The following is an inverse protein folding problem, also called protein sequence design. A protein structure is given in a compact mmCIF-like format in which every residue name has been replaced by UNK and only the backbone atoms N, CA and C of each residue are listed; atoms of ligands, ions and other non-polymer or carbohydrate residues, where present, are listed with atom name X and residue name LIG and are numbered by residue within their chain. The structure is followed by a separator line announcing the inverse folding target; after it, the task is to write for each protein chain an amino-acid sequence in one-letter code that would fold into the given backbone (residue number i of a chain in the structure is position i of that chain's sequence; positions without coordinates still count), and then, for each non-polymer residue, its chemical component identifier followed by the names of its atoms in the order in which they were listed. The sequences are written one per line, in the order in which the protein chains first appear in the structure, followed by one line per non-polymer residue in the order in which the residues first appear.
data_IF_431762580370
#
_entry.id   IF_431762580370
#
_cell.length_a   1.000
_cell.length_b   1.000
_cell.length_c   1.000
_cell.angle_alpha   90.00
_cell.angle_beta   90.00
_cell.angle_gamma   90.00
#
_symmetry.space_group_name_H-M   'P 1'
#
loop_
_entity.id
_entity.type
_entity.pdbx_description
1 polymer ?
#
# COMPACT_ATOMS: atom_id res chain seq x y z
N UNK A 1 29.50 11.23 -0.11
CA UNK A 1 30.48 10.40 -1.10
C UNK A 1 30.94 8.94 -0.38
N UNK A 2 31.34 8.39 -1.76
CA UNK A 2 31.63 6.54 -1.55
C UNK A 2 33.10 6.75 -1.99
N UNK A 3 33.69 6.48 -0.10
CA UNK A 3 35.00 6.14 -0.16
C UNK A 3 35.59 4.77 -0.56
N UNK A 4 36.25 3.85 -1.90
CA UNK A 4 36.56 3.15 -1.86
C UNK A 4 38.43 2.99 -1.44
N UNK A 5 38.46 1.42 -0.71
CA UNK A 5 40.05 1.27 -0.70
C UNK A 5 40.11 0.06 -0.16
N UNK A 6 41.70 -0.68 -1.40
CA UNK A 6 41.47 -2.26 -1.75
C UNK A 6 42.55 -2.80 -0.58
N UNK A 7 42.06 -3.52 0.26
CA UNK A 7 42.58 -4.53 1.44
C UNK A 7 42.88 -6.07 1.04
N UNK A 8 43.84 -6.61 1.82
CA UNK A 8 44.00 -7.72 1.15
C UNK A 8 43.81 -8.92 2.83
N UNK A 9 43.12 -9.52 2.64
CA UNK A 9 42.31 -10.55 3.46
C UNK A 9 43.80 -11.36 4.65
N UNK A 10 43.61 -11.64 5.84
CA UNK A 10 45.41 -12.09 6.27
C UNK A 10 44.92 -13.36 7.16
N UNK A 11 45.19 -14.58 6.83
CA UNK A 11 44.31 -15.56 8.08
C UNK A 11 45.11 -15.44 9.12
N UNK A 12 43.69 -15.72 9.97
CA UNK A 12 43.93 -15.67 11.37
C UNK A 12 42.88 -16.95 12.33
N UNK A 13 43.57 -17.50 12.99
CA UNK A 13 43.41 -18.88 13.11
C UNK A 13 42.86 -19.88 11.88
N UNK A 14 41.91 -21.04 12.17
CA UNK A 14 41.41 -22.15 11.53
C UNK A 14 39.96 -21.20 10.54
N UNK A 15 39.19 -20.92 11.17
CA UNK A 15 38.08 -20.45 10.88
C UNK A 15 37.66 -19.01 10.53
N UNK A 16 38.44 -18.13 10.80
CA UNK A 16 38.70 -16.90 10.25
C UNK A 16 39.77 -16.21 9.43
N UNK A 17 39.27 -14.95 8.78
CA UNK A 17 40.66 -14.08 8.23
C UNK A 17 40.09 -12.83 9.11
N UNK A 18 40.97 -12.24 9.08
CA UNK A 18 41.56 -10.84 9.45
C UNK A 18 41.52 -9.81 7.97
N UNK A 19 40.88 -8.49 8.24
CA UNK A 19 40.91 -7.39 7.49
C UNK A 19 41.45 -6.15 7.92
N UNK A 20 41.97 -5.55 7.80
CA UNK A 20 42.31 -4.13 8.06
C UNK A 20 41.48 -3.15 7.44
N UNK A 21 40.98 -2.24 8.15
CA UNK A 21 39.70 -1.22 8.06
C UNK A 21 40.19 0.10 8.36
N UNK A 22 40.04 1.10 7.20
CA UNK A 22 40.65 2.42 7.63
C UNK A 22 40.10 3.02 8.92
N UNK A 23 41.53 3.69 9.60
CA UNK A 23 41.00 4.34 11.09
C UNK A 23 39.87 5.57 11.00
N UNK A 24 40.12 5.82 9.59
CA UNK A 24 39.02 7.55 9.47
C UNK A 24 37.50 7.07 9.24
N UNK A 25 37.66 5.74 8.64
CA UNK A 25 35.59 5.29 8.55
C UNK A 25 35.82 4.94 10.36
N UNK A 26 36.47 4.36 10.69
CA UNK A 26 36.04 3.74 12.24
C UNK A 26 35.79 5.02 12.71
N UNK A 27 36.81 5.85 13.29
CA UNK A 27 36.10 7.02 13.55
C UNK A 27 34.88 7.70 13.34
N UNK A 28 34.77 7.77 12.14
CA UNK A 28 32.91 8.60 11.41
C UNK A 28 31.95 7.96 12.15
N UNK A 29 32.73 6.27 12.03
CA UNK A 29 31.28 5.69 12.66
C UNK A 29 31.26 5.55 14.36
N UNK A 30 32.46 6.47 15.03
CA UNK A 30 31.99 6.65 15.91
C UNK A 30 32.46 5.30 16.97
N UNK A 31 33.87 4.18 16.36
CA UNK A 31 34.27 2.87 16.43
C UNK A 31 35.76 3.20 16.86
N UNK A 32 35.81 3.14 18.34
CA UNK A 32 37.20 3.01 18.21
C UNK A 32 37.45 1.62 19.44
N UNK A 33 38.78 1.36 19.46
CA UNK A 33 39.05 -0.04 20.08
C UNK A 33 38.72 -0.51 21.20
N UNK A 34 38.21 -1.99 21.69
CA UNK A 34 37.47 -2.56 22.41
C UNK A 34 35.49 -2.44 21.73
N UNK A 35 35.30 -1.47 21.05
CA UNK A 35 34.07 -1.55 20.25
C UNK A 35 33.56 -2.79 20.00
N UNK A 36 32.47 -3.28 20.35
CA UNK A 36 31.81 -4.13 19.54
C UNK A 36 31.15 -3.39 18.22
N UNK A 37 31.38 -4.78 17.18
CA UNK A 37 30.50 -4.78 16.00
C UNK A 37 29.81 -5.39 15.54
N UNK A 38 29.27 -5.57 14.46
CA UNK A 38 27.98 -5.88 14.01
C UNK A 38 28.51 -6.44 12.56
N UNK A 39 28.72 -7.49 11.84
CA UNK A 39 29.28 -7.93 10.76
C UNK A 39 27.68 -8.38 10.22
N UNK A 40 27.21 -7.84 9.46
CA UNK A 40 25.96 -8.79 8.52
C UNK A 40 26.84 -9.27 6.98
N UNK A 41 26.25 -10.43 6.86
CA UNK A 41 26.68 -10.93 5.55
C UNK A 41 25.13 -10.45 4.55
N UNK A 42 25.61 -10.25 3.51
CA UNK A 42 24.51 -9.54 2.24
C UNK A 42 24.61 -10.07 1.13
N UNK A 43 25.24 -11.59 1.20
CA UNK A 43 25.21 -12.61 0.01
C UNK A 43 25.93 -11.99 -0.50
N UNK A 44 26.20 -10.70 -1.39
CA UNK A 44 27.77 -10.51 -2.26
C UNK A 44 28.85 -9.24 -1.53
N UNK A 45 28.29 -8.87 -0.52
CA UNK A 45 29.05 -8.40 0.31
C UNK A 45 28.88 -8.37 1.88
N UNK A 46 29.77 -7.91 2.80
CA UNK A 46 29.58 -7.55 4.03
C UNK A 46 29.80 -6.23 4.80
N UNK A 47 28.54 -5.99 5.58
CA UNK A 47 28.56 -4.94 6.11
C UNK A 47 29.20 -5.13 7.26
N UNK A 48 29.76 -3.79 7.63
CA UNK A 48 29.79 -3.39 9.13
C UNK A 48 29.29 -2.33 9.88
N UNK A 49 28.54 -2.33 11.24
CA UNK A 49 27.90 -1.51 11.73
C UNK A 49 28.74 -1.52 13.38
N UNK A 50 28.73 0.21 13.94
CA UNK A 50 29.06 -0.38 15.25
C UNK A 50 27.55 -0.84 16.52
N UNK A 51 27.84 -1.92 17.04
CA UNK A 51 26.82 -2.43 18.06
C UNK A 51 25.86 -1.58 18.97
N UNK A 52 24.58 -0.99 18.37
CA UNK A 52 23.89 -0.36 19.56
C UNK A 52 23.46 1.36 18.66
N UNK A 53 24.92 1.39 16.94
CA UNK A 53 24.50 2.64 16.53
C UNK A 53 22.81 3.25 15.61
N UNK A 54 22.12 1.60 15.70
CA UNK A 54 21.14 1.65 14.45
C UNK A 54 19.95 2.62 15.70
N UNK A 55 19.93 2.73 16.23
CA UNK A 55 18.83 3.85 17.37
C UNK A 55 19.32 5.58 17.11
N UNK A 56 19.83 5.79 16.29
CA UNK A 56 20.25 7.43 15.97
C UNK A 56 20.06 7.93 15.05
N UNK A 57 19.38 7.05 13.63
CA UNK A 57 19.57 7.79 12.50
C UNK A 57 18.28 8.58 12.70
N UNK A 58 17.41 8.37 13.36
CA UNK A 58 15.90 8.22 13.06
C UNK A 58 15.33 9.27 14.13
N UNK A 59 15.99 9.93 15.38
CA UNK A 59 15.51 10.35 16.32
C UNK A 59 15.63 12.03 15.89
N UNK A 60 14.55 12.54 15.24
CA UNK A 60 14.30 13.64 15.03
C UNK A 60 13.09 14.26 16.66
N UNK A 61 12.97 15.07 16.67
CA UNK A 61 12.16 15.55 17.90
C UNK A 61 10.51 15.19 17.25
N UNK A 62 10.10 13.66 17.49
CA UNK A 62 9.21 13.72 16.94
C UNK A 62 7.85 14.19 17.88
N UNK A 63 8.18 15.48 17.47
CA UNK A 63 6.78 16.22 18.38
C UNK A 63 5.93 17.21 17.20
N UNK A 64 4.69 17.09 16.99
CA UNK A 64 3.79 17.49 16.50
C UNK A 64 3.50 18.76 17.27
N UNK A 65 3.52 19.94 16.75
CA UNK A 65 2.29 21.11 17.03
C UNK A 65 1.39 21.47 16.12
N UNK A 66 0.66 21.29 16.74
CA UNK A 66 -0.71 21.72 16.22
C UNK A 66 -0.87 23.07 16.06
N UNK A 67 -1.12 23.88 14.38
CA UNK A 67 -1.39 24.88 14.55
C UNK A 67 -3.03 25.73 13.43
N UNK A 68 -3.39 24.04 13.42
CA UNK A 68 -4.69 24.86 12.84
C UNK A 68 -5.88 23.30 13.68
N UNK A 69 -7.09 24.48 13.42
CA UNK A 69 -8.26 23.34 14.29
C UNK A 69 -8.92 22.20 12.98
N UNK A 70 -8.02 21.80 12.33
CA UNK A 70 -8.11 20.51 10.96
C UNK A 70 -7.93 19.03 11.49
N UNK A 71 -9.07 18.37 11.96
CA UNK A 71 -7.89 17.11 12.26
C UNK A 71 -7.19 16.22 11.12
N UNK A 72 -7.68 16.06 10.83
CA UNK A 72 -6.94 15.55 8.61
C UNK A 72 -5.56 16.24 8.87
N UNK A 73 -5.51 17.62 8.65
CA UNK A 73 -4.20 18.02 9.02
C UNK A 73 -3.24 17.56 9.81
N UNK A 74 -3.77 17.73 11.08
CA UNK A 74 -2.79 16.77 12.01
C UNK A 74 -2.40 15.19 11.72
N UNK A 75 -3.84 14.80 11.29
CA UNK A 75 -3.13 13.22 10.61
C UNK A 75 -2.33 13.30 9.86
N UNK A 76 -2.08 13.93 8.71
CA UNK A 76 -1.40 13.95 7.53
C UNK A 76 0.51 14.01 8.13
N UNK A 77 0.38 15.06 9.59
CA UNK A 77 1.50 15.13 9.99
C UNK A 77 2.07 14.00 10.57
N UNK A 78 1.08 13.29 11.54
CA UNK A 78 0.78 11.96 11.82
C UNK A 78 2.09 11.09 10.89
N UNK A 79 1.21 10.67 9.58
CA UNK A 79 1.31 9.90 8.77
C UNK A 79 2.75 9.58 7.94
N UNK A 80 3.37 11.27 8.03
CA UNK A 80 4.55 12.07 7.55
C UNK A 80 5.07 11.35 8.94
N UNK A 81 4.92 11.05 9.78
CA UNK A 81 5.92 10.63 10.86
C UNK A 81 5.85 9.39 11.09
N UNK A 82 4.54 8.99 10.87
CA UNK A 82 5.03 6.96 10.35
C UNK A 82 5.55 6.50 9.00
N UNK A 83 5.47 7.53 8.20
CA UNK A 83 6.09 7.02 7.28
C UNK A 83 7.69 7.21 7.37
N UNK A 84 7.95 8.33 8.16
CA UNK A 84 9.47 8.20 8.52
C UNK A 84 9.80 7.19 9.51
N UNK A 85 9.13 6.56 9.58
CA UNK A 85 9.43 5.44 10.84
C UNK A 85 9.65 5.81 12.36
N UNK A 86 9.36 7.14 12.38
CA UNK A 86 8.99 6.92 13.70
C UNK A 86 8.70 5.65 14.42
N UNK A 87 9.03 5.28 15.70
CA UNK A 87 8.56 4.95 16.82
C UNK A 87 7.29 4.96 17.27
N UNK A 88 7.65 6.64 17.55
CA UNK A 88 6.33 7.15 18.40
C UNK A 88 6.34 8.40 18.06
N UNK A 89 5.51 9.35 18.43
CA UNK A 89 4.96 10.41 18.11
C UNK A 89 4.18 11.33 19.23
N UNK A 90 4.66 12.85 19.53
CA UNK A 90 3.81 13.38 20.88
C UNK A 90 2.93 14.79 19.45
N UNK A 91 2.03 14.56 19.53
CA UNK A 91 0.92 15.40 19.31
C UNK A 91 0.98 16.23 20.51
N UNK A 92 1.14 18.01 20.05
CA UNK A 92 0.28 18.52 21.28
C UNK A 92 -0.55 19.67 20.85
N UNK A 93 -1.38 19.95 20.84
CA UNK A 93 -2.70 20.92 20.56
C UNK A 93 -2.73 22.04 20.84
N UNK A 94 -2.13 22.44 22.14
CA UNK A 94 -2.39 23.65 22.90
C UNK A 94 -3.68 24.60 22.85
N UNK A 95 -3.65 25.04 21.74
CA UNK A 95 -5.40 26.06 21.87
C UNK A 95 -6.52 25.52 20.90
N UNK A 96 -5.67 24.47 20.37
CA UNK A 96 -6.41 23.12 19.65
C UNK A 96 -6.63 21.72 20.50
N UNK A 97 -7.30 22.18 21.80
CA UNK A 97 -6.96 20.93 22.25
C UNK A 97 -8.87 20.37 22.07
N UNK A 98 -9.57 20.83 21.54
CA UNK A 98 -11.06 20.40 20.95
C UNK A 98 -11.24 19.34 20.01
N UNK A 99 -10.20 19.13 19.00
CA UNK A 99 -9.94 18.40 17.65
C UNK A 99 -8.97 16.87 18.20
N UNK A 100 -8.78 16.93 19.58
CA UNK A 100 -7.69 15.92 20.18
C UNK A 100 -8.87 14.61 19.95
N UNK A 101 -9.65 14.65 20.24
CA UNK A 101 -10.41 13.52 20.32
C UNK A 101 -10.77 13.10 19.01
N UNK A 102 -11.04 13.25 17.62
CA UNK A 102 -11.68 13.44 16.34
C UNK A 102 -9.82 12.82 15.86
N UNK A 103 -9.03 13.89 16.11
CA UNK A 103 -7.21 13.09 16.00
C UNK A 103 -7.33 11.78 16.22
N UNK A 104 -7.42 11.44 17.47
CA UNK A 104 -7.54 10.12 18.42
C UNK A 104 -8.05 8.96 17.35
N UNK A 105 -9.39 9.21 17.26
CA UNK A 105 -10.55 8.30 16.11
C UNK A 105 -9.30 8.33 15.04
N UNK A 106 -9.28 9.25 14.19
CA UNK A 106 -8.84 8.99 12.69
C UNK A 106 -7.09 8.45 12.78
N UNK A 107 -6.37 8.49 13.84
CA UNK A 107 -5.31 7.81 13.80
C UNK A 107 -5.69 6.21 13.81
N UNK A 108 -6.65 5.78 14.83
CA UNK A 108 -6.51 4.60 14.90
C UNK A 108 -6.88 3.88 13.41
N UNK A 109 -8.03 4.54 13.38
CA UNK A 109 -8.91 4.29 12.06
C UNK A 109 -8.13 3.81 10.63
N UNK A 110 -7.24 4.87 10.80
CA UNK A 110 -6.50 5.13 9.21
C UNK A 110 -4.84 4.80 9.42
N UNK A 111 -4.42 4.20 10.70
CA UNK A 111 -3.00 4.17 10.39
C UNK A 111 -3.13 2.55 11.30
N UNK A 112 -1.86 1.93 10.71
CA UNK A 112 -1.88 0.61 10.67
C UNK A 112 -1.04 0.68 12.51
N UNK A 113 -1.39 -0.55 13.23
CA UNK A 113 -0.26 -0.49 14.76
C UNK A 113 -0.20 0.95 15.61
N UNK A 114 -1.07 1.84 15.48
CA UNK A 114 -1.07 3.23 15.90
C UNK A 114 -1.83 2.89 17.19
N UNK A 115 -0.99 3.40 18.51
CA UNK A 115 -1.56 2.94 19.80
C UNK A 115 -1.25 4.08 20.75
N UNK A 116 -2.68 4.89 21.33
CA UNK A 116 -2.36 6.09 22.04
C UNK A 116 -1.96 5.38 23.36
N UNK A 117 -0.43 5.79 23.75
CA UNK A 117 -0.51 5.41 25.31
C UNK A 117 -0.02 6.18 26.14
N UNK A 118 -0.23 7.51 25.30
CA UNK A 118 -0.37 8.50 26.75
C UNK A 118 -1.42 9.78 26.63
N UNK A 119 -2.26 10.63 27.54
CA UNK A 119 -3.44 11.05 26.59
C UNK A 119 -3.37 12.12 27.90
N UNK A 120 -2.89 13.22 27.31
CA UNK A 120 -2.78 14.19 28.71
C UNK A 120 -3.74 15.64 28.35
N UNK A 121 -3.99 16.50 28.93
CA UNK A 121 -5.00 17.56 28.83
C UNK A 121 -4.85 18.28 27.29
N UNK A 122 -3.34 18.37 26.91
CA UNK A 122 -3.21 19.42 25.64
C UNK A 122 -2.13 18.59 24.96
N UNK A 123 -2.04 17.08 24.78
CA UNK A 123 -1.27 16.19 24.16
C UNK A 123 -2.02 14.88 23.86
N UNK A 124 -1.16 13.54 23.08
CA UNK A 124 -1.54 12.62 23.20
C UNK A 124 -0.30 11.91 22.20
N UNK A 125 0.10 11.02 22.84
CA UNK A 125 1.67 10.21 22.43
C UNK A 125 1.13 8.67 22.01
N UNK A 126 1.11 8.79 20.47
CA UNK A 126 0.50 7.81 19.66
C UNK A 126 2.28 7.00 19.54
N UNK A 127 2.05 5.35 19.50
CA UNK A 127 3.37 4.88 19.29
C UNK A 127 2.90 3.38 18.37
N UNK A 128 4.03 3.78 17.64
CA UNK A 128 3.79 2.42 16.14
C UNK A 128 4.00 1.34 16.83
N UNK A 129 2.92 0.45 17.15
CA UNK A 129 3.17 -1.03 17.11
C UNK A 129 3.74 -2.13 15.66
N UNK A 130 4.52 -2.08 14.88
CA UNK A 130 4.93 -2.56 14.14
C UNK A 130 5.10 -4.47 14.63
N UNK A 131 3.93 -4.99 13.66
CA UNK A 131 4.30 -6.73 13.85
C UNK A 131 6.02 -6.65 13.21
N UNK A 132 6.82 -7.20 14.43
CA UNK A 132 8.16 -7.39 14.01
C UNK A 132 8.24 -9.08 14.68
N UNK A 133 8.74 -9.83 13.45
CA UNK A 133 8.61 -9.87 12.32
C UNK A 133 7.95 -11.13 11.40
N UNK A 134 6.53 -11.09 10.74
CA UNK A 134 5.84 -12.04 10.48
C UNK A 134 5.14 -11.64 9.24
N UNK A 135 5.33 -10.49 8.76
CA UNK A 135 4.38 -10.72 7.45
C UNK A 135 4.99 -10.37 6.49
N UNK A 136 5.86 -11.38 5.44
CA UNK A 136 5.79 -11.01 3.94
C UNK A 136 4.89 -9.95 3.47
N UNK A 137 5.42 -9.14 2.43
CA UNK A 137 5.37 -8.39 1.63
C UNK A 137 3.70 -8.78 0.86
N UNK A 138 4.39 -9.91 0.31
CA UNK A 138 3.28 -10.86 -0.43
C UNK A 138 1.73 -10.95 0.11
N UNK A 139 2.25 -11.31 1.42
CA UNK A 139 1.10 -11.76 2.32
C UNK A 139 0.06 -10.49 2.11
N UNK A 140 0.80 -9.13 2.45
CA UNK A 140 -0.15 -7.75 2.88
C UNK A 140 -0.74 -7.26 1.10
N UNK A 141 0.12 -7.43 0.36
CA UNK A 141 -0.59 -7.66 -1.43
C UNK A 141 -1.80 -8.09 -1.53
N UNK A 142 -1.78 -9.65 -0.97
CA UNK A 142 -2.60 -10.90 -1.12
C UNK A 142 -4.13 -10.40 -0.38
N UNK A 143 -3.86 -9.71 0.65
CA UNK A 143 -4.97 -9.02 2.02
C UNK A 143 -5.42 -7.73 1.15
N UNK A 144 -4.61 -7.18 0.56
CA UNK A 144 -5.28 -6.03 0.02
C UNK A 144 -6.60 -6.05 -1.39
N UNK A 145 -5.88 -7.00 -1.78
CA UNK A 145 -6.16 -7.77 -2.90
C UNK A 145 -7.84 -8.38 -2.80
N UNK A 146 -7.45 -9.24 -1.82
CA UNK A 146 -9.32 -10.05 -1.32
C UNK A 146 -9.74 -8.99 -0.69
N UNK A 147 -9.74 -7.80 0.11
CA UNK A 147 -10.68 -6.66 0.25
C UNK A 147 -10.94 -6.19 -0.68
N UNK A 148 -10.17 -5.46 -1.51
CA UNK A 148 -10.68 -4.85 -3.31
C UNK A 148 -11.63 -5.33 -3.77
N UNK A 149 -11.48 -7.13 -3.84
CA UNK A 149 -11.76 -8.08 -4.89
C UNK A 149 -13.23 -7.93 -4.47
N UNK A 150 -13.42 -8.15 -3.33
CA UNK A 150 -14.95 -7.79 -2.45
C UNK A 150 -15.51 -6.91 -2.63
N UNK A 151 -15.01 -6.05 -1.84
CA UNK A 151 -15.35 -4.22 -2.45
C UNK A 151 -15.99 -3.97 -4.09
N UNK A 152 -15.71 -4.27 -4.84
CA UNK A 152 -15.70 -4.61 -6.21
C UNK A 152 -16.58 -5.54 -6.34
N UNK A 153 -17.05 -6.68 -6.24
CA UNK A 153 -17.85 -7.78 -6.30
C UNK A 153 -19.40 -7.30 -5.70
N UNK A 154 -19.62 -6.94 -4.50
CA UNK A 154 -20.57 -6.32 -3.41
C UNK A 154 -21.12 -5.26 -4.45
N UNK A 155 -20.19 -3.97 -4.71
CA UNK A 155 -20.40 -3.26 -5.69
C UNK A 155 -21.25 -3.59 -6.71
N UNK A 156 -20.78 -4.30 -7.56
CA UNK A 156 -21.58 -4.82 -8.31
C UNK A 156 -22.69 -5.58 -8.36
N UNK A 157 -22.57 -6.60 -7.13
CA UNK A 157 -24.05 -6.80 -7.01
C UNK A 157 -25.23 -5.91 -6.38
N UNK A 158 -24.43 -4.99 -5.95
CA UNK A 158 -25.49 -4.02 -5.47
C UNK A 158 -26.28 -3.44 -6.59
N UNK A 159 -25.26 -2.95 -7.47
CA UNK A 159 -26.05 -2.91 -9.04
C UNK A 159 -27.21 -3.25 -9.83
N UNK A 160 -27.14 -4.85 -9.46
CA UNK A 160 -27.73 -5.92 -9.89
C UNK A 160 -28.99 -5.77 -8.78
N UNK A 161 -29.23 -5.23 -8.11
CA UNK A 161 -30.21 -5.43 -7.14
C UNK A 161 -30.37 -6.18 -5.75
N UNK A 162 -28.98 -6.51 -5.33
CA UNK A 162 -28.63 -7.47 -4.23
C UNK A 162 -29.24 -6.29 -3.11
N UNK A 163 -30.05 -6.94 -1.75
CA UNK A 163 -29.78 -5.97 -1.00
C UNK A 163 -28.63 -5.73 0.26
N UNK A 164 -27.75 -5.24 -0.59
CA UNK A 164 -26.19 -5.25 0.20
C UNK A 164 -26.50 -3.34 0.47
N UNK A 165 -25.75 -3.02 1.56
CA UNK A 165 -25.79 -1.73 1.83
C UNK A 165 -24.04 -1.11 1.22
N UNK A 166 -24.17 0.05 0.06
CA UNK A 166 -23.13 0.71 -0.65
C UNK A 166 -22.10 1.31 0.78
N UNK A 167 -22.60 1.20 1.57
CA UNK A 167 -21.60 2.08 2.79
C UNK A 167 -20.98 0.93 3.35
N UNK A 168 -21.15 -0.43 3.50
CA UNK A 168 -20.48 -1.32 4.00
C UNK A 168 -19.29 -1.15 3.06
N UNK A 169 -19.35 -1.47 1.51
CA UNK A 169 -18.61 -0.99 0.57
C UNK A 169 -17.60 0.12 1.08
N UNK A 170 -18.24 1.11 1.01
CA UNK A 170 -17.14 2.19 1.70
C UNK A 170 -16.23 2.84 2.77
N UNK A 171 -16.99 1.99 4.03
CA UNK A 171 -15.98 1.68 5.09
C UNK A 171 -15.14 0.56 4.81
N UNK A 172 -15.16 0.02 4.44
CA UNK A 172 -13.88 -1.16 3.52
C UNK A 172 -12.54 -0.24 3.29
N UNK A 173 -12.55 0.81 2.43
CA UNK A 173 -11.81 1.29 2.08
C UNK A 173 -10.74 1.99 2.78
N UNK A 174 -11.16 1.84 4.06
CA UNK A 174 -10.43 2.63 5.18
C UNK A 174 -9.70 1.23 5.28
N UNK A 175 -9.40 0.14 5.01
CA UNK A 175 -9.02 -0.53 5.44
C UNK A 175 -7.69 -0.89 4.32
N UNK A 176 -8.23 -0.62 2.94
CA UNK A 176 -7.10 -0.71 2.26
C UNK A 176 -5.89 0.50 1.88
N UNK A 177 -6.30 1.65 2.54
CA UNK A 177 -5.93 2.43 2.58
C UNK A 177 -4.62 2.59 4.27
N UNK A 178 -5.36 1.56 5.44
CA UNK A 178 -4.83 1.67 6.19
C UNK A 178 -3.46 0.34 5.84
N UNK A 179 -3.91 -0.47 4.62
CA UNK A 179 -2.95 -1.89 4.49
C UNK A 179 -1.50 -0.92 3.64
N UNK A 180 -2.04 -0.32 2.52
CA UNK A 180 -1.44 0.67 1.98
C UNK A 180 -0.38 1.34 2.30
N UNK A 181 -0.30 1.81 3.97
CA UNK A 181 0.24 2.92 4.74
C UNK A 181 1.19 1.97 5.34
N UNK A 182 0.25 0.84 5.54
CA UNK A 182 1.63 -0.16 6.24
C UNK A 182 2.79 -1.20 5.21
N UNK A 183 2.48 -1.20 3.78
CA UNK A 183 3.07 -1.82 2.87
C UNK A 183 4.28 -0.70 3.02
N UNK A 184 4.04 0.70 2.79
CA UNK A 184 4.75 1.97 2.00
C UNK A 184 5.88 1.84 3.33
N UNK A 185 5.52 1.92 4.79
CA UNK A 185 5.95 1.53 5.73
C UNK A 185 6.93 0.91 5.77
N UNK A 186 6.48 -0.17 5.66
CA UNK A 186 7.59 -1.48 5.57
C UNK A 186 8.29 -1.19 4.58
N UNK A 187 8.58 -1.01 2.75
CA UNK A 187 9.11 -0.74 2.20
C UNK A 187 10.44 0.71 2.45
N UNK A 188 9.95 1.14 3.53
CA UNK A 188 10.35 2.12 3.49
C UNK A 188 11.47 1.56 4.46
N UNK A 189 11.30 1.20 5.09
CA UNK A 189 12.01 0.31 6.47
C UNK A 189 13.12 -0.40 5.96
N UNK A 190 12.26 -1.19 4.49
CA UNK A 190 13.54 -2.33 4.41
C UNK A 190 14.14 -1.36 3.38
N UNK A 191 14.01 -0.70 2.70
CA UNK A 191 15.10 0.10 1.80
C UNK A 191 16.57 0.42 2.81
N UNK A 192 16.47 0.86 4.02
CA UNK A 192 17.07 1.37 4.85
C UNK A 192 17.83 0.33 5.67
N UNK A 193 16.97 -0.30 6.95
CA UNK A 193 17.58 -1.98 7.63
C UNK A 193 17.38 -3.11 6.65
N UNK A 194 18.17 -3.25 6.10
CA UNK A 194 18.76 -4.67 5.45
C UNK A 194 18.12 -5.81 5.95
N UNK A 195 18.30 -5.72 8.04
CA UNK A 195 17.76 -7.08 8.65
C UNK A 195 15.67 -7.32 8.12
N UNK A 196 15.75 -5.77 8.36
CA UNK A 196 14.28 -5.92 8.25
C UNK A 196 13.67 -6.64 6.62
N UNK A 197 14.16 -5.61 5.41
CA UNK A 197 14.38 -6.68 4.21
C UNK A 197 14.16 -8.24 4.02
N UNK A 198 14.95 -8.69 4.49
CA UNK A 198 15.48 -10.41 4.56
C UNK A 198 14.02 -11.00 5.57
N UNK A 199 13.40 -10.22 6.51
CA UNK A 199 11.96 -10.40 6.98
C UNK A 199 10.62 -10.49 5.97
N UNK A 200 10.77 -9.80 5.45
CA UNK A 200 10.21 -9.31 4.38
C UNK A 200 9.35 -10.38 2.92
N UNK A 201 10.80 -11.17 2.91
CA UNK A 201 10.64 -12.32 2.31
C UNK A 201 10.66 -11.79 0.32
N UNK A 202 11.41 -10.94 0.24
CA UNK A 202 11.65 -10.48 -1.17
C UNK A 202 13.19 -10.68 -2.02
N UNK A 203 13.26 -11.17 -3.03
CA UNK A 203 14.71 -11.18 -3.48
C UNK A 203 15.59 -10.18 -3.32
N UNK A 204 15.22 -8.84 -3.98
CA UNK A 204 15.89 -7.82 -3.28
C UNK A 204 15.27 -6.68 -3.69
N UNK A 205 15.98 -5.67 -3.20
CA UNK A 205 15.37 -3.98 -3.18
C UNK A 205 14.89 -3.55 -4.28
N UNK A 206 14.58 -4.17 -5.43
CA UNK A 206 14.03 -3.64 -6.58
C UNK A 206 12.22 -4.60 -6.93
N UNK A 207 12.63 -5.58 -6.27
CA UNK A 207 11.18 -6.53 -6.01
C UNK A 207 10.41 -5.91 -4.70
N UNK A 208 10.60 -4.83 -3.86
CA UNK A 208 10.30 -4.56 -2.83
C UNK A 208 10.23 -3.15 -3.32
N UNK A 209 10.65 -2.17 -4.45
CA UNK A 209 9.95 -1.25 -4.51
C UNK A 209 8.81 -1.48 -6.15
N UNK A 210 8.67 -2.65 -6.78
CA UNK A 210 7.96 -3.21 -7.21
C UNK A 210 6.99 -3.33 -6.83
N UNK A 211 6.95 -4.25 -5.57
CA UNK A 211 5.83 -4.27 -4.62
C UNK A 211 4.90 -3.45 -3.72
N UNK A 212 5.53 -2.29 -3.46
CA UNK A 212 5.05 -0.46 -3.45
C UNK A 212 4.09 -0.06 -4.46
N UNK A 213 4.10 -0.43 -5.91
CA UNK A 213 3.91 -0.02 -6.74
C UNK A 213 2.82 -1.00 -7.11
N UNK A 214 2.69 -2.50 -7.36
CA UNK A 214 1.55 -3.23 -6.74
C UNK A 214 0.59 -2.73 -5.85
N UNK A 215 1.42 -2.50 -4.48
CA UNK A 215 0.22 -2.13 -3.66
C UNK A 215 -0.56 -0.79 -3.85
N UNK A 216 0.17 0.10 -4.40
CA UNK A 216 -0.88 1.14 -5.40
C UNK A 216 -1.98 1.27 -6.18
N UNK A 217 -1.12 0.22 -6.87
CA UNK A 217 -2.39 0.07 -8.02
C UNK A 217 -3.65 -0.63 -7.54
N UNK A 218 -3.27 -1.75 -6.27
CA UNK A 218 -3.84 -2.40 -5.48
C UNK A 218 -5.19 -1.09 -4.79
N UNK A 219 -4.44 -0.17 -4.24
CA UNK A 219 -5.01 0.78 -3.50
C UNK A 219 -5.97 1.44 -4.41
N UNK A 220 -5.39 1.58 -5.58
CA UNK A 220 -6.40 3.04 -6.87
C UNK A 220 -7.46 1.74 -7.21
N UNK A 221 -7.52 0.49 -7.37
CA UNK A 221 -8.61 -0.50 -8.08
C UNK A 221 -9.67 -0.67 -6.67
N UNK A 222 -9.12 -0.47 -5.05
CA UNK A 222 -9.61 0.39 -4.39
C UNK A 222 -11.00 1.05 -4.57
N UNK A 223 -10.03 2.53 -4.77
CA UNK A 223 -10.65 3.40 -4.93
C UNK A 223 -11.63 3.71 -5.87
N UNK A 224 -11.69 2.95 -7.23
CA UNK A 224 -12.63 2.84 -8.00
C UNK A 224 -14.28 1.97 -8.06
N UNK A 225 -13.30 0.73 -6.57
CA UNK A 225 -14.31 -0.32 -6.25
C UNK A 225 -15.38 0.66 -5.55
N UNK A 226 -15.13 1.68 -4.62
CA UNK A 226 -15.70 2.56 -3.55
C UNK A 226 -16.53 3.80 -4.77
N UNK A 227 -16.01 3.95 -5.85
CA UNK A 227 -16.41 4.73 -6.68
C UNK A 227 -17.65 4.37 -7.03
N UNK A 228 -17.58 2.97 -7.44
CA UNK A 228 -18.82 2.38 -8.30
C UNK A 228 -19.82 2.00 -7.15
N UNK A 229 -19.52 1.50 -6.00
CA UNK A 229 -20.54 1.73 -4.63
C UNK A 229 -21.54 3.07 -4.56
N UNK A 230 -20.92 4.28 -4.60
CA UNK A 230 -21.23 5.60 -4.14
C UNK A 230 -22.12 6.20 -5.49
N UNK A 231 -21.46 5.74 -6.97
CA UNK A 231 -22.45 5.62 -7.89
C UNK A 231 -23.78 4.96 -7.97
N UNK A 232 -24.09 3.61 -7.47
CA UNK A 232 -24.72 3.04 -7.53
C UNK A 232 -25.59 3.25 -6.07
N UNK A 233 -25.21 3.79 -4.94
CA UNK A 233 -26.41 4.51 -3.67
C UNK A 233 -26.79 5.62 -4.83
N UNK A 234 -25.94 6.13 -5.39
CA UNK A 234 -26.81 7.82 -6.23
C UNK A 234 -28.10 6.80 -7.24
N UNK A 235 -27.68 6.39 -7.79
CA UNK A 235 -28.50 5.50 -8.84
C UNK A 235 -29.99 4.89 -8.37
N UNK A 236 -29.40 3.67 -7.54
CA UNK A 236 -30.49 3.18 -6.45
C UNK A 236 -32.10 4.70 -6.28
N UNK A 237 -31.22 5.88 -5.88
CA UNK A 237 -32.53 6.62 -5.39
C UNK A 237 -33.34 7.10 -6.66
N UNK A 238 -32.65 7.34 -7.86
CA UNK A 238 -33.29 7.74 -8.74
C UNK A 238 -34.23 7.11 -9.98
N UNK A 239 -34.79 5.80 -10.05
CA UNK A 239 -34.55 5.04 -10.87
C UNK A 239 -35.07 3.29 -10.40
N UNK A 240 -36.43 2.95 -9.66
CA UNK A 240 -36.93 1.87 -9.33
C UNK A 240 -36.52 0.53 -10.32
N UNK A 241 -36.56 0.73 -11.59
CA UNK A 241 -36.78 0.28 -12.77
C UNK A 241 -35.43 -0.15 -13.46
N UNK A 242 -34.19 0.27 -12.95
CA UNK A 242 -32.78 0.63 -13.17
C UNK A 242 -32.28 -1.25 -12.97
N UNK A 243 -32.85 -1.97 -11.92
CA UNK A 243 -32.25 -3.16 -11.91
C UNK A 243 -32.58 -4.17 -12.96
N UNK A 244 -33.85 -3.55 -13.74
CA UNK A 244 -34.71 -4.61 -14.54
C UNK A 244 -33.96 -4.46 -16.08
N UNK A 245 -33.25 -3.51 -16.12
CA UNK A 245 -32.73 -2.98 -17.62
C UNK A 245 -31.63 -4.13 -17.84
N UNK A 246 -31.49 -4.62 -19.12
CA UNK A 246 -30.60 -5.73 -19.63
C UNK A 246 -29.35 -4.78 -19.52
N UNK A 247 -28.71 -3.60 -19.58
CA UNK A 247 -28.02 -2.77 -19.71
C UNK A 247 -27.20 -3.35 -18.04
N UNK A 248 -27.71 -3.69 -17.24
CA UNK A 248 -26.95 -3.77 -15.78
C UNK A 248 -26.61 -5.00 -15.84
N UNK A 249 -26.79 -6.10 -16.45
CA UNK A 249 -26.24 -7.44 -16.37
C UNK A 249 -25.16 -7.35 -17.63
N UNK A 250 -25.07 -6.61 -18.70
CA UNK A 250 -23.93 -6.06 -19.44
C UNK A 250 -22.75 -5.51 -18.90
N UNK A 251 -22.79 -4.74 -17.68
CA UNK A 251 -22.25 -3.76 -17.00
C UNK A 251 -21.55 -5.05 -16.05
N UNK A 252 -22.71 -5.68 -15.19
CA UNK A 252 -21.80 -6.38 -13.75
C UNK A 252 -21.02 -7.91 -14.90
N UNK A 253 -21.23 -8.27 -15.68
CA UNK A 253 -20.53 -8.96 -17.24
C UNK A 253 -19.30 -8.42 -17.06
N UNK A 254 -19.14 -6.75 -17.50
CA UNK A 254 -18.02 -6.51 -17.55
C UNK A 254 -17.18 -6.25 -16.43
N UNK A 255 -17.75 -5.87 -15.69
CA UNK A 255 -16.92 -5.89 -13.81
C UNK A 255 -16.41 -7.25 -13.46
N UNK A 256 -17.42 -8.52 -13.62
CA UNK A 256 -17.10 -9.37 -12.92
C UNK A 256 -15.70 -9.72 -14.41
N UNK A 257 -15.68 -9.50 -15.61
CA UNK A 257 -14.09 -9.95 -15.76
C UNK A 257 -13.11 -8.67 -15.97
N UNK A 258 -13.45 -7.59 -15.40
CA UNK A 258 -11.97 -6.76 -14.97
C UNK A 258 -12.26 -7.62 -13.30
N UNK A 259 -12.79 -7.89 -12.21
CA UNK A 259 -12.39 -8.77 -10.69
C UNK A 259 -11.65 -9.44 -11.08
N UNK A 260 -11.78 -10.72 -12.31
CA UNK A 260 -11.61 -11.74 -12.48
C UNK A 260 -9.78 -11.34 -13.17
N UNK A 261 -9.64 -10.56 -14.09
CA UNK A 261 -8.00 -9.69 -14.63
C UNK A 261 -7.41 -9.12 -13.85
N UNK A 262 -8.00 -8.45 -12.15
CA UNK A 262 -6.93 -7.90 -11.58
C UNK A 262 -6.81 -8.99 -10.72
N UNK A 263 -7.43 -9.95 -10.15
CA UNK A 263 -6.72 -11.01 -9.68
C UNK A 263 -6.09 -11.73 -10.18
N UNK A 264 -6.41 -11.96 -11.81
CA UNK A 264 -5.14 -12.92 -12.41
C UNK A 264 -3.63 -12.13 -11.90
N UNK A 265 -3.71 -10.48 -12.15
CA UNK A 265 -2.59 -10.11 -12.44
C UNK A 265 -1.97 -9.95 -11.07
N UNK A 266 -2.83 -9.43 -9.71
CA UNK A 266 -1.89 -9.31 -8.71
C UNK A 266 -1.34 -10.70 -7.77
N UNK A 267 -2.07 -12.03 -8.20
CA UNK A 267 -1.34 -12.95 -8.28
C UNK A 267 -0.13 -13.49 -9.26
N UNK A 268 -0.05 -13.21 -10.19
CA UNK A 268 0.97 -13.69 -11.14
C UNK A 268 2.42 -12.89 -10.50
N UNK A 269 1.79 -11.31 -9.89
CA UNK A 269 3.24 -10.78 -9.27
C UNK A 269 3.61 -11.85 -7.82
N UNK A 270 2.49 -11.74 -7.20
CA UNK A 270 3.01 -12.28 -5.99
C UNK A 270 3.62 -13.96 -6.15
N UNK A 271 3.22 -14.80 -7.07
CA UNK A 271 3.82 -16.34 -7.13
C UNK A 271 5.08 -16.22 -7.93
N UNK A 272 5.41 -14.73 -8.80
CA UNK A 272 5.81 -15.03 -9.66
C UNK A 272 5.61 -15.35 -11.21
N UNK A 273 4.74 -15.74 -11.93
CA UNK A 273 4.17 -16.57 -12.85
C UNK A 273 3.94 -15.16 -13.66
N UNK A 274 5.16 -15.27 -14.57
CA UNK A 274 5.46 -14.29 -15.72
C UNK A 274 4.48 -14.91 -17.02
N UNK A 275 3.69 -16.52 -17.06
CA UNK A 275 3.40 -16.46 -18.26
C UNK A 275 1.77 -16.00 -17.67
N UNK A 276 1.29 -16.29 -16.84
CA UNK A 276 -0.11 -15.32 -15.87
C UNK A 276 -0.15 -13.71 -16.51
N UNK A 277 1.35 -13.09 -16.08
CA UNK A 277 1.26 -11.36 -16.66
C UNK A 277 1.24 -11.54 -18.19
N UNK A 278 1.58 -12.22 -19.33
CA UNK A 278 1.24 -12.17 -20.39
C UNK A 278 -0.06 -12.26 -20.72
N UNK A 279 -0.80 -12.80 -19.82
CA UNK A 279 -1.97 -13.53 -20.37
C UNK A 279 -2.95 -13.01 -19.90
N UNK A 280 -2.65 -12.05 -19.05
CA UNK A 280 -3.31 -10.48 -18.52
C UNK A 280 -3.41 -9.57 -19.80
N UNK A 281 -2.38 -9.26 -20.06
CA UNK A 281 -1.99 -8.39 -21.20
C UNK A 281 -2.72 -8.50 -22.41
N UNK A 282 -2.66 -9.98 -23.20
CA UNK A 282 -3.49 -10.52 -24.23
C UNK A 282 -5.08 -10.01 -24.09
N UNK A 283 -5.74 -9.88 -22.45
CA UNK A 283 -6.93 -9.36 -22.38
C UNK A 283 -7.16 -8.28 -22.75
N UNK A 284 -6.36 -7.35 -23.16
CA UNK A 284 -6.18 -5.75 -23.34
C UNK A 284 -7.45 -5.66 -23.99
N UNK A 285 -6.78 -5.76 -25.22
CA UNK A 285 -7.71 -5.70 -25.94
C UNK A 285 -9.29 -6.36 -26.41
N UNK A 286 -9.88 -7.22 -25.91
CA UNK A 286 -10.85 -7.99 -25.73
C UNK A 286 -11.39 -7.17 -24.85
N UNK A 287 -10.79 -6.58 -23.68
CA UNK A 287 -11.68 -5.70 -22.68
C UNK A 287 -11.75 -4.11 -23.26
N UNK A 288 -10.94 -3.98 -23.91
CA UNK A 288 -11.31 -2.60 -24.20
C UNK A 288 -12.92 -2.62 -25.37
N UNK A 289 -12.95 -3.74 -26.37
CA UNK A 289 -14.00 -4.05 -27.46
C UNK A 289 -15.29 -4.07 -26.15
N UNK A 290 -14.88 -5.10 -25.34
CA UNK A 290 -16.19 -5.58 -24.58
C UNK A 290 -16.62 -4.09 -23.65
N UNK A 291 -16.21 -3.35 -23.25
CA UNK A 291 -16.15 -2.09 -22.51
C UNK A 291 -16.89 -0.91 -23.29
N UNK A 292 -16.75 -0.98 -24.61
CA UNK A 292 -16.83 -0.12 -26.14
C UNK A 292 -18.28 -0.55 -26.32
N UNK A 293 -18.55 -1.86 -26.57
CA UNK A 293 -20.12 -2.67 -26.75
C UNK A 293 -21.05 -1.82 -26.00
N UNK A 294 -20.42 -1.99 -24.38
CA UNK A 294 -21.37 -2.20 -23.13
C UNK A 294 -21.58 -0.18 -23.02
N UNK A 295 -20.90 0.50 -23.32
CA UNK A 295 -21.20 1.72 -24.01
C UNK A 295 -21.70 2.53 -24.93
N UNK A 296 -21.88 1.90 -25.94
CA UNK A 296 -23.13 1.99 -27.40
C UNK A 296 -24.28 1.65 -26.78
N UNK A 297 -24.00 0.35 -25.94
CA UNK A 297 -25.63 -0.06 -25.14
C UNK A 297 -25.96 0.86 -24.20
N UNK A 298 -25.42 1.69 -23.30
CA UNK A 298 -26.15 2.64 -22.91
C UNK A 298 -26.78 3.67 -23.48
N UNK A 299 -25.62 4.31 -24.39
CA UNK A 299 -26.22 5.08 -25.48
C UNK A 299 -27.88 4.87 -26.25
N UNK A 300 -27.68 3.52 -26.32
CA UNK A 300 -28.75 2.93 -27.10
C UNK A 300 -30.09 2.98 -26.25
N UNK A 301 -30.23 2.49 -25.11
CA UNK A 301 -30.75 2.09 -23.84
C UNK A 301 -32.19 3.17 -23.98
N UNK A 302 -32.72 4.08 -24.26
CA UNK A 302 -33.16 4.86 -24.12
C UNK A 302 -33.57 5.58 -22.61
N UNK A 303 -32.80 4.97 -21.77
CA UNK A 303 -32.54 5.43 -20.13
C UNK A 303 -32.68 7.14 -20.33
N UNK A 304 -32.89 7.35 -19.11
CA UNK A 304 -32.56 9.10 -18.99
C UNK A 304 -31.48 9.56 -18.84
N UNK A 305 -30.92 10.67 -19.64
CA UNK A 305 -29.16 10.77 -19.91
C UNK A 305 -28.90 11.08 -18.42
N UNK A 306 -29.45 11.13 -17.55
CA UNK A 306 -28.62 10.89 -15.95
C UNK A 306 -28.30 9.57 -15.41
N UNK A 307 -29.49 9.45 -15.92
CA UNK A 307 -28.91 7.45 -15.61
C UNK A 307 -28.00 6.82 -16.52
N UNK A 308 -28.09 7.19 -17.51
CA UNK A 308 -27.00 7.05 -18.80
C UNK A 308 -25.53 7.44 -18.21
N UNK A 309 -25.60 8.37 -17.72
CA UNK A 309 -24.33 9.62 -17.09
C UNK A 309 -23.40 8.59 -16.10
N UNK A 310 -24.72 8.46 -14.64
CA UNK A 310 -23.74 7.13 -14.15
C UNK A 310 -23.41 6.03 -13.86
N UNK A 311 -24.09 5.58 -15.34
CA UNK A 311 -23.71 3.90 -15.39
C UNK A 311 -22.20 4.20 -16.39
N UNK A 312 -22.34 4.95 -16.99
CA UNK A 312 -20.98 5.21 -17.82
C UNK A 312 -19.70 5.70 -16.79
N UNK A 313 -20.18 6.32 -15.74
CA UNK A 313 -18.75 6.67 -14.61
C UNK A 313 -18.36 5.02 -13.98
N UNK A 314 -19.42 4.06 -13.78
CA UNK A 314 -19.35 3.04 -13.91
C UNK A 314 -18.35 1.95 -14.44
N UNK A 315 -19.10 2.31 -15.71
CA UNK A 315 -17.74 1.67 -16.62
C UNK A 315 -16.82 2.30 -16.86
N UNK A 316 -16.57 3.20 -16.62
CA UNK A 316 -15.19 3.79 -16.73
C UNK A 316 -14.00 3.72 -15.72
N UNK A 317 -14.65 3.65 -14.14
CA UNK A 317 -14.51 2.88 -13.00
C UNK A 317 -13.48 1.45 -13.12
N UNK A 318 -14.34 0.77 -13.66
CA UNK A 318 -14.22 -0.68 -14.38
C UNK A 318 -13.02 -0.84 -15.03
N UNK A 319 -13.01 -0.25 -16.15
CA UNK A 319 -11.73 -0.32 -16.96
C UNK A 319 -10.74 0.41 -16.52
N UNK A 320 -10.81 1.21 -15.54
CA UNK A 320 -9.69 1.53 -14.68
C UNK A 320 -8.80 0.46 -14.16
N UNK A 321 -10.04 -0.24 -13.33
CA UNK A 321 -9.48 -2.09 -12.76
C UNK A 321 -8.57 -2.18 -13.62
N UNK A 322 -9.44 -2.68 -14.87
CA UNK A 322 -8.75 -3.44 -16.25
C UNK A 322 -7.52 -2.93 -16.19
N UNK A 323 -7.24 -1.43 -16.39
CA UNK A 323 -5.78 -0.75 -16.55
C UNK A 323 -5.09 -0.94 -15.47
N UNK A 324 -5.19 -0.74 -14.46
CA UNK A 324 -4.12 -1.47 -13.58
C UNK A 324 -3.87 -2.46 -13.04
N UNK A 325 -4.90 -3.97 -13.45
CA UNK A 325 -4.71 -5.07 -13.91
C UNK A 325 -3.46 -5.31 -14.50
N UNK A 326 -3.12 -4.65 -15.99
CA UNK A 326 -2.12 -4.41 -16.92
C UNK A 326 -0.81 -4.07 -16.12
N UNK A 327 -0.81 -2.48 -15.62
CA UNK A 327 0.12 -2.22 -15.17
C UNK A 327 0.53 -3.31 -13.54
N UNK A 328 -0.05 -4.06 -13.61
CA UNK A 328 0.58 -4.78 -12.35
C UNK A 328 1.40 -6.22 -13.06
N UNK A 329 0.79 -6.81 -14.37
CA UNK A 329 1.37 -7.53 -15.10
C UNK A 329 2.53 -7.41 -15.76
N UNK A 330 2.70 -6.21 -16.41
CA UNK A 330 4.16 -5.23 -16.59
C UNK A 330 5.02 -5.28 -15.86
N UNK A 331 4.86 -4.71 -14.28
CA UNK A 331 5.34 -4.96 -13.33
C UNK A 331 6.19 -6.16 -12.95
N UNK A 332 4.99 -7.12 -13.09
CA UNK A 332 5.62 -8.69 -12.97
C UNK A 332 6.71 -8.84 -14.30
N UNK A 333 6.65 -8.75 -15.05
CA UNK A 333 7.29 -8.66 -16.44
C UNK A 333 9.10 -8.18 -16.10
N UNK A 334 9.24 -6.51 -15.57
CA UNK A 334 9.83 -6.12 -15.53
C UNK A 334 10.40 -6.62 -14.27
N UNK A 335 9.84 -7.50 -12.79
CA UNK A 335 10.43 -7.93 -11.65
C UNK A 335 11.46 -9.43 -12.31
N UNK A 336 10.60 -10.11 -13.33
CA UNK A 336 10.81 -11.76 -12.60
C UNK A 336 10.85 -11.96 -14.38
N UNK A 337 10.76 -11.35 -15.47
CA UNK A 337 10.92 -11.52 -16.87
C UNK A 337 12.16 -11.56 -17.14
#
# INVERSE_FOLDING_TARGET
MVEEEVRKVVTTGRSSVAITIPKRWLTALGIGPGSHVLLRFMGNYIALAPMGGAAKAWGGNNSIGVDRDDPEYVLRKVITQYLRGASEVRVRFGDHASIKGSVKRLVRDRISGAEVIEEGADYLVIRFVMPTPEIPIKRLLNRMMLVVLGMARDAIDILRGSGGDPEDVIERDNEVDRLYLLVERLVMSGLIDQAVLSKLEVVDSRELVNSLMVAKFIERAGDHAWRIAQVVRETQTLCCKLVESPIVNDIADLGSMAIDLFRGSVLSFINADVEGAVKTLDMRLKMRGRSMDVIGKIYSSGLPVEIGGRLMMIVESIRRMSEYAYDVAEITLDTYG
#
